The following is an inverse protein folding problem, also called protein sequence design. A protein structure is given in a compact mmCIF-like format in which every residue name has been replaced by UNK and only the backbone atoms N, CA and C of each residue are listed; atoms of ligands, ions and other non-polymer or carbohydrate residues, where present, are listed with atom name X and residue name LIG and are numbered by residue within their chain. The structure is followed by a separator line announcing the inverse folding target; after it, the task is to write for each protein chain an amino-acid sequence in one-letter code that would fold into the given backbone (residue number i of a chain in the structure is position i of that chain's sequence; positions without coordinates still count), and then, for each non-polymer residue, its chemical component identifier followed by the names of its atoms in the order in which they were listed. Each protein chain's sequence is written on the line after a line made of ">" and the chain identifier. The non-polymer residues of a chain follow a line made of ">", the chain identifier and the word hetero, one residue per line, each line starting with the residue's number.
data_IF_953938574518
#
_entry.id   IF_953938574518
#
_cell.length_a   1.000
_cell.length_b   1.000
_cell.length_c   1.000
_cell.angle_alpha   90.00
_cell.angle_beta   90.00
_cell.angle_gamma   90.00
#
_symmetry.space_group_name_H-M   'P 1'
#
loop_
_entity.id
_entity.type
_entity.pdbx_description
1 polymer ?
#
# COMPACT_ATOMS: atom_id res chain seq x y z
N UNK A 1 -9.29 1.40 21.03
CA UNK A 1 -7.16 0.93 20.88
C UNK A 1 -6.66 1.86 20.36
N UNK A 2 -6.35 1.29 19.08
CA UNK A 2 -5.52 1.64 17.85
C UNK A 2 -5.32 3.54 18.15
N UNK A 3 -6.26 3.58 17.72
CA UNK A 3 -6.37 5.38 18.02
C UNK A 3 -6.11 6.26 19.32
N UNK A 4 -5.95 5.24 20.46
CA UNK A 4 -5.78 5.81 21.85
C UNK A 4 -4.09 5.57 21.94
N UNK A 5 -3.63 4.47 21.25
CA UNK A 5 -2.06 4.02 21.72
C UNK A 5 -1.17 4.28 20.24
N UNK A 6 -2.15 5.38 19.68
CA UNK A 6 -1.35 5.63 18.23
C UNK A 6 -0.84 4.40 16.86
N UNK A 7 -1.43 3.25 17.13
CA UNK A 7 -1.03 2.04 16.62
C UNK A 7 -1.66 1.89 15.44
N UNK A 8 -0.03 1.71 14.31
CA UNK A 8 -0.54 1.95 13.13
C UNK A 8 -1.44 0.75 12.02
N UNK A 9 -2.03 0.58 11.51
CA UNK A 9 -2.90 -0.10 10.90
C UNK A 9 -1.69 -0.57 9.38
N UNK A 10 -1.64 -1.76 9.10
CA UNK A 10 -1.44 -2.39 7.92
C UNK A 10 -2.10 -2.90 7.37
N UNK A 11 -3.02 -2.50 5.68
CA UNK A 11 -4.12 -3.55 5.69
C UNK A 11 -3.64 -4.37 4.35
N UNK A 12 -2.66 -4.20 3.44
CA UNK A 12 -2.30 -5.79 2.70
C UNK A 12 -4.22 -5.78 1.86
N UNK A 13 -4.26 -4.97 1.36
CA UNK A 13 -5.63 -5.17 0.72
C UNK A 13 -5.66 -5.82 -0.41
N UNK A 14 -4.44 -5.98 -1.39
CA UNK A 14 -3.36 -6.20 -2.28
C UNK A 14 -3.50 -8.12 -2.04
N UNK A 15 -3.36 -8.16 -0.70
CA UNK A 15 -3.16 -9.95 -0.42
C UNK A 15 -4.84 -10.43 -0.68
N UNK A 16 -5.21 -9.68 0.38
CA UNK A 16 -6.72 -10.34 0.33
C UNK A 16 -7.30 -10.57 -0.65
N UNK A 17 -6.93 -9.41 -1.92
CA UNK A 17 -8.17 -9.67 -3.44
C UNK A 17 -7.44 -10.43 -4.17
N UNK A 18 -5.93 -11.00 -3.70
CA UNK A 18 -5.50 -12.02 -4.26
C UNK A 18 -5.88 -13.42 -3.94
N UNK A 19 -6.04 -13.04 -2.40
CA UNK A 19 -6.80 -14.79 -2.21
C UNK A 19 -7.55 -15.39 -2.64
N UNK A 20 -8.59 -14.02 -2.22
CA UNK A 20 -9.81 -14.22 -2.98
C UNK A 20 -10.07 -15.04 -4.28
N UNK A 21 -9.59 -13.90 -5.18
CA UNK A 21 -9.55 -14.30 -6.40
C UNK A 21 -9.05 -16.35 -7.09
N UNK A 22 -7.86 -16.18 -6.34
CA UNK A 22 -7.28 -17.60 -6.25
C UNK A 22 -8.41 -19.10 -5.48
N UNK A 23 -9.02 -18.43 -4.40
CA UNK A 23 -10.05 -19.43 -4.12
C UNK A 23 -10.56 -20.00 -4.60
N UNK A 24 -11.27 -19.07 -5.75
CA UNK A 24 -12.23 -19.47 -6.63
C UNK A 24 -11.80 -20.31 -7.28
N UNK A 25 -10.18 -20.52 -8.26
CA UNK A 25 -10.00 -21.44 -8.63
C UNK A 25 -9.50 -23.01 -7.95
N UNK A 26 -10.44 -23.65 -8.52
CA UNK A 26 -10.32 -24.92 -8.02
C UNK A 26 -9.18 -25.76 -7.93
N UNK A 27 -8.58 -26.09 -6.66
CA UNK A 27 -7.43 -27.10 -6.55
C UNK A 27 -6.19 -25.87 -6.05
N UNK A 28 -6.70 -24.54 -6.37
CA UNK A 28 -5.42 -23.89 -5.87
C UNK A 28 -5.02 -23.75 -4.38
N UNK A 29 -5.85 -23.57 -3.43
CA UNK A 29 -5.50 -23.82 -2.67
C UNK A 29 -6.16 -25.36 -1.60
N UNK A 30 -5.53 -25.89 -0.56
CA UNK A 30 -6.21 -27.03 0.24
C UNK A 30 -7.31 -26.57 0.43
N UNK A 31 -8.27 -27.44 0.63
CA UNK A 31 -9.89 -27.36 0.92
C UNK A 31 -9.66 -26.69 2.53
N UNK A 32 -8.55 -26.86 3.33
CA UNK A 32 -8.68 -26.32 4.49
C UNK A 32 -8.05 -25.06 4.69
N UNK A 33 -8.27 -24.35 3.66
CA UNK A 33 -7.14 -22.85 3.70
C UNK A 33 -8.73 -22.09 2.82
N UNK A 34 -9.04 -22.86 1.38
CA UNK A 34 -9.80 -22.15 0.67
C UNK A 34 -11.39 -21.02 1.31
N UNK A 35 -11.88 -21.74 2.52
CA UNK A 35 -12.88 -21.21 2.86
C UNK A 35 -12.42 -20.03 3.45
N UNK A 36 -11.05 -20.23 4.37
CA UNK A 36 -10.42 -18.88 5.18
C UNK A 36 -10.62 -17.77 3.90
N UNK A 37 -9.90 -17.71 2.82
CA UNK A 37 -9.67 -16.80 1.76
C UNK A 37 -11.18 -16.61 1.44
N UNK A 38 -12.19 -17.13 0.60
CA UNK A 38 -13.13 -16.76 0.35
C UNK A 38 -13.87 -16.16 1.15
N UNK A 39 -13.97 -16.14 2.61
CA UNK A 39 -14.49 -14.92 3.50
C UNK A 39 -14.08 -14.17 3.75
N UNK A 40 -12.45 -13.76 4.24
CA UNK A 40 -11.47 -12.84 4.38
C UNK A 40 -11.09 -12.16 3.45
N UNK A 41 -10.67 -12.10 2.29
CA UNK A 41 -10.27 -11.41 1.21
C UNK A 41 -11.00 -10.14 0.94
N UNK A 42 -12.06 -10.14 0.93
CA UNK A 42 -13.80 -9.28 0.55
C UNK A 42 -13.65 -8.06 1.61
N UNK A 43 -13.41 -8.75 2.72
CA UNK A 43 -13.69 -7.93 4.43
C UNK A 43 -12.32 -6.85 4.39
N UNK A 44 -11.32 -7.32 3.78
CA UNK A 44 -10.23 -6.26 4.07
C UNK A 44 -10.43 -4.85 3.63
N UNK A 45 -10.83 -4.83 2.56
CA UNK A 45 -10.98 -3.46 2.10
C UNK A 45 -12.03 -2.59 2.60
N UNK A 46 -12.91 -3.29 2.89
CA UNK A 46 -14.23 -2.54 3.88
C UNK A 46 -13.72 -2.12 4.94
N UNK A 47 -12.98 -3.23 6.05
CA UNK A 47 -12.26 -2.80 7.11
C UNK A 47 -10.87 -1.42 7.06
N UNK A 48 -10.10 -1.19 6.09
CA UNK A 48 -9.60 -0.04 5.59
C UNK A 48 -10.72 1.08 5.44
N UNK A 49 -11.66 0.74 4.96
CA UNK A 49 -12.17 2.24 4.74
C UNK A 49 -13.15 2.67 6.50
N UNK A 50 -13.51 1.46 7.04
CA UNK A 50 -14.18 2.15 8.50
C UNK A 50 -12.80 2.68 9.39
N UNK A 51 -11.55 1.82 8.95
CA UNK A 51 -10.28 2.40 10.14
C UNK A 51 -10.24 3.81 9.70
N UNK A 52 -9.91 3.90 8.62
CA UNK A 52 -9.51 5.36 8.21
C UNK A 52 -10.82 6.57 8.49
N UNK A 53 -12.00 6.40 8.11
CA UNK A 53 -13.15 7.09 8.42
C UNK A 53 -13.30 7.20 10.21
N UNK A 54 -12.92 6.25 10.60
CA UNK A 54 -12.14 6.30 12.21
C UNK A 54 -11.16 7.21 12.97
N UNK A 55 -9.84 7.52 11.49
CA UNK A 55 -9.05 8.12 12.20
C UNK A 55 -7.97 7.13 12.65
N UNK A 56 -8.00 5.65 12.39
CA UNK A 56 -6.70 5.32 12.99
C UNK A 56 -5.55 5.07 11.59
N UNK A 57 -4.42 5.62 12.19
CA UNK A 57 -3.13 5.66 11.64
C UNK A 57 -2.94 4.60 10.44
N UNK A 58 -2.59 4.56 9.24
CA UNK A 58 -2.48 3.88 8.16
C UNK A 58 -1.14 4.42 7.86
N UNK A 59 -0.21 3.41 7.41
CA UNK A 59 0.63 2.85 6.73
C UNK A 59 0.63 1.86 5.55
N UNK A 60 1.16 2.15 4.61
CA UNK A 60 1.09 0.83 3.23
C UNK A 60 1.81 -0.05 3.53
N UNK A 61 1.25 -1.02 3.32
CA UNK A 61 1.96 -2.57 3.08
C UNK A 61 0.88 -3.49 2.38
N UNK A 62 1.61 -4.26 2.06
CA UNK A 62 1.22 -5.00 0.48
C UNK A 62 1.19 -6.64 0.80
N UNK A 63 1.28 -7.15 1.92
CA UNK A 63 1.74 -8.38 1.77
C UNK A 63 2.20 -8.96 0.69
N UNK A 64 3.33 -8.43 -0.38
CA UNK A 64 3.68 -8.80 -1.01
C UNK A 64 4.72 -10.05 -1.25
N UNK A 65 4.66 -11.08 -1.50
CA UNK A 65 4.99 -12.22 -1.60
C UNK A 65 3.84 -13.45 -1.88
N UNK A 66 2.78 -13.16 -1.11
CA UNK A 66 1.45 -13.91 -1.41
C UNK A 66 0.90 -13.71 -2.91
N UNK A 67 1.01 -12.41 -3.15
CA UNK A 67 1.16 -12.55 -4.93
C UNK A 67 2.57 -12.12 -5.24
N UNK A 68 2.55 -11.60 -7.05
CA UNK A 68 3.62 -11.38 -7.37
C UNK A 68 4.67 -9.81 -7.06
N UNK A 69 5.93 -10.03 -6.68
CA UNK A 69 6.26 -8.67 -6.19
C UNK A 69 6.42 -8.10 -7.70
N UNK A 70 6.29 -7.00 -7.66
CA UNK A 70 6.05 -5.71 -8.64
C UNK A 70 4.95 -5.21 -9.10
N UNK A 71 4.10 -5.51 -8.33
CA UNK A 71 2.70 -5.39 -8.43
C UNK A 71 2.26 -4.67 -7.25
N UNK A 72 2.98 -4.04 -6.35
CA UNK A 72 2.92 -2.98 -5.06
C UNK A 72 2.20 -2.04 -5.24
N UNK A 73 2.33 -1.34 -6.24
CA UNK A 73 1.22 0.40 -6.36
C UNK A 73 -0.28 0.16 -6.42
N UNK A 74 -0.53 -1.58 -6.82
CA UNK A 74 -2.29 -1.89 -6.95
C UNK A 74 -2.99 -1.28 -5.65
N UNK A 75 -2.06 -1.64 -4.54
CA UNK A 75 -2.30 -1.55 -3.17
C UNK A 75 -2.94 0.45 -3.06
N UNK A 76 -1.98 1.36 -3.87
CA UNK A 76 -2.68 2.70 -3.87
C UNK A 76 -4.10 2.99 -4.38
N UNK A 77 -4.40 2.17 -5.30
CA UNK A 77 -5.61 1.96 -5.87
C UNK A 77 -6.43 1.36 -4.97
N UNK A 78 -6.56 0.36 -4.28
CA UNK A 78 -7.51 -0.16 -3.27
C UNK A 78 -7.73 0.55 -2.13
N UNK A 79 -6.34 1.59 -1.70
CA UNK A 79 -6.58 2.38 -0.36
C UNK A 79 -7.52 3.19 -1.05
N UNK A 80 -7.47 3.91 -1.89
CA UNK A 80 -8.03 4.90 -2.97
C UNK A 80 -9.65 4.21 -2.88
N UNK A 81 -9.59 3.38 -3.27
CA UNK A 81 -11.28 2.75 -3.67
C UNK A 81 -12.22 2.13 -2.03
N UNK A 82 -10.75 1.83 -1.49
CA UNK A 82 -11.66 2.05 0.38
C UNK A 82 -11.80 3.26 1.03
N UNK A 83 -11.67 4.47 0.66
CA UNK A 83 -12.56 5.93 0.58
C UNK A 83 -11.22 6.63 1.44
N UNK A 84 -9.73 6.31 1.20
CA UNK A 84 -9.05 7.06 1.60
C UNK A 84 -8.33 8.52 0.20
N UNK A 85 -8.43 10.00 1.16
CA UNK A 85 -7.84 10.56 -0.52
C UNK A 85 -6.12 10.27 -0.99
N UNK A 86 -6.42 10.34 -2.42
CA UNK A 86 -4.89 9.92 -2.94
C UNK A 86 -4.00 10.48 -2.01
N UNK A 87 -3.27 11.81 -1.63
CA UNK A 87 -2.71 12.59 -0.76
C UNK A 87 -2.27 11.27 0.47
N UNK A 88 -3.22 10.82 0.96
CA UNK A 88 -2.55 10.06 2.53
C UNK A 88 -2.78 8.76 1.76
N UNK A 89 -2.75 8.14 0.89
CA UNK A 89 -2.25 6.83 0.84
C UNK A 89 -0.69 7.27 0.00
N UNK A 90 -0.70 8.11 -0.54
CA UNK A 90 0.61 8.86 -0.98
C UNK A 90 1.63 8.62 0.67
N UNK A 91 0.90 9.56 1.14
CA UNK A 91 1.33 9.68 3.14
C UNK A 91 2.12 8.32 3.51
N UNK A 92 0.82 7.15 3.48
CA UNK A 92 0.89 6.38 4.07
C UNK A 92 2.24 5.27 3.47
N UNK A 93 2.49 5.25 2.32
CA UNK A 93 3.84 4.81 2.00
C UNK A 93 5.14 5.80 2.13
N UNK A 94 4.98 6.88 2.42
CA UNK A 94 6.17 7.27 2.46
C UNK A 94 6.48 8.11 3.46
N UNK A 95 5.81 9.21 4.31
CA UNK A 95 6.10 9.65 5.46
C UNK A 95 5.61 8.74 7.01
N UNK A 96 4.69 8.77 6.29
CA UNK A 96 4.33 7.40 7.49
C UNK A 96 4.80 6.61 7.76
N UNK A 97 5.07 5.36 6.45
CA UNK A 97 6.29 4.49 6.55
C UNK A 97 7.26 4.53 6.88
N UNK A 98 8.34 5.72 7.06
CA UNK A 98 8.98 6.59 7.85
C UNK A 98 8.94 6.15 9.27
N UNK A 99 7.62 6.88 9.50
CA UNK A 99 7.58 6.91 11.02
C UNK A 99 7.33 5.66 11.89
N UNK A 100 6.76 4.72 10.69
CA UNK A 100 6.71 3.36 11.42
C UNK A 100 8.03 2.26 11.41
N UNK A 101 8.83 3.06 10.76
CA UNK A 101 10.26 2.14 10.54
C UNK A 101 11.23 2.82 11.21
N UNK A 102 10.56 4.24 12.30
CA UNK A 102 11.70 5.30 12.95
C UNK A 102 12.68 5.24 12.25
N UNK A 103 12.35 5.79 10.84
CA UNK A 103 13.54 6.41 10.02
C UNK A 103 13.21 7.64 9.83
N UNK A 104 14.19 8.55 10.12
CA UNK A 104 13.95 10.06 10.47
C UNK A 104 14.56 11.11 9.29
N UNK A 105 15.13 10.37 8.18
CA UNK A 105 15.85 10.60 6.76
C UNK A 105 15.05 10.63 5.30
N UNK A 106 14.15 9.88 6.08
CA UNK A 106 13.82 9.28 4.57
C UNK A 106 11.72 9.77 4.52
N UNK A 107 11.52 9.34 3.31
CA UNK A 107 9.79 9.91 3.74
C UNK A 107 9.28 11.33 2.79
N UNK A 108 10.13 11.86 3.03
CA UNK A 108 10.27 13.53 2.37
C UNK A 108 11.06 13.86 1.45
N UNK A 109 10.69 14.66 0.81
CA UNK A 109 11.58 15.69 -0.65
C UNK A 109 11.49 16.83 0.60
N UNK A 110 12.95 17.02 1.72
CA UNK A 110 12.94 18.36 2.14
C UNK A 110 14.63 18.24 2.24
N UNK A 111 15.12 19.40 2.62
CA UNK A 111 16.58 19.50 2.77
C UNK A 111 17.32 18.56 4.19
N UNK A 112 18.02 18.10 3.81
CA UNK A 112 19.01 16.65 4.96
C UNK A 112 18.50 15.82 4.73
N UNK A 113 17.44 15.32 4.26
CA UNK A 113 16.32 13.83 3.46
C UNK A 113 17.60 13.22 2.71
N UNK A 114 17.61 12.06 2.72
CA UNK A 114 17.86 11.02 1.62
C UNK A 114 17.62 11.16 0.12
N UNK A 115 18.27 11.51 -0.93
CA UNK A 115 17.79 11.57 -2.29
C UNK A 115 16.96 10.33 -2.38
N UNK A 116 16.45 9.95 -2.03
CA UNK A 116 15.31 8.65 -2.32
C UNK A 116 14.14 9.19 -3.34
N UNK A 117 13.97 9.29 -4.49
CA UNK A 117 12.85 9.85 -5.22
C UNK A 117 12.55 9.00 -6.33
N UNK A 118 11.61 9.08 -6.66
CA UNK A 118 10.47 8.49 -7.51
C UNK A 118 9.74 9.39 -8.48
N UNK A 119 9.60 9.00 -9.41
CA UNK A 119 8.97 10.11 -10.50
C UNK A 119 7.86 8.75 -11.58
N UNK A 120 6.39 9.65 -11.79
CA UNK A 120 5.33 8.78 -12.74
C UNK A 120 4.97 10.35 -13.65
N UNK A 121 4.33 9.66 -14.58
CA UNK A 121 3.65 10.71 -15.73
C UNK A 121 2.59 10.82 -14.99
N UNK A 122 2.10 11.84 -15.12
CA UNK A 122 0.54 12.49 -14.63
C UNK A 122 0.56 13.02 -13.29
N UNK A 123 -0.41 13.31 -12.67
CA UNK A 123 -0.43 13.70 -11.46
C UNK A 123 -1.20 12.52 -10.66
N UNK A 124 -0.52 11.58 -9.72
CA UNK A 124 -1.52 10.94 -8.76
C UNK A 124 -2.26 11.30 -7.52
N UNK A 125 -2.38 12.47 -7.09
CA UNK A 125 -3.33 12.81 -6.87
C UNK A 125 -4.73 13.08 -7.41
N UNK A 126 -4.84 13.16 -8.85
CA UNK A 126 -5.86 13.36 -9.27
C UNK A 126 -6.21 12.06 -10.25
N UNK A 127 -5.53 10.99 -10.20
CA UNK A 127 -5.52 9.63 -11.30
C UNK A 127 -4.46 8.70 -10.31
N UNK A 128 -4.27 8.06 -9.49
CA UNK A 128 -3.92 7.15 -8.31
C UNK A 128 -3.10 6.07 -9.32
N UNK A 129 -4.06 5.33 -10.07
CA UNK A 129 -3.16 4.63 -11.38
C UNK A 129 -1.97 4.86 -11.84
N UNK A 130 -1.96 6.38 -11.76
CA UNK A 130 -0.39 6.61 -12.66
C UNK A 130 0.81 6.17 -11.56
N UNK A 131 1.03 5.47 -10.25
CA UNK A 131 1.73 4.74 -9.41
C UNK A 131 2.57 3.76 -9.77
N UNK A 132 1.31 3.25 -11.02
CA UNK A 132 2.01 1.51 -11.32
C UNK A 132 3.19 1.96 -12.61
N UNK A 133 3.18 2.97 -13.45
CA UNK A 133 3.81 2.87 -14.08
C UNK A 133 5.01 4.59 -13.90
N UNK A 134 5.82 4.31 -12.89
CA UNK A 134 6.93 4.81 -12.34
C UNK A 134 7.98 4.53 -13.63
N UNK A 135 8.94 5.98 -13.89
CA UNK A 135 9.29 6.47 -15.24
C UNK A 135 11.04 6.54 -14.46
N UNK A 136 11.08 7.10 -13.48
CA UNK A 136 12.28 7.57 -12.58
C UNK A 136 12.23 6.82 -11.17
N UNK A 137 13.31 6.54 -11.04
CA UNK A 137 13.57 6.01 -9.48
C UNK A 137 15.28 6.29 -9.66
N UNK A 138 15.14 7.40 -8.03
CA UNK A 138 16.48 7.55 -7.29
C UNK A 138 16.51 7.11 -5.96
N UNK A 139 17.88 6.19 -5.84
CA UNK A 139 18.30 5.97 -4.05
C UNK A 139 19.78 5.97 -3.59
N UNK A 140 19.75 6.68 -2.74
CA UNK A 140 20.67 7.33 -1.85
C UNK A 140 21.43 8.41 -2.84
N UNK A 141 21.17 9.09 -3.96
CA UNK A 141 21.34 9.83 -5.09
C UNK A 141 21.62 8.97 -6.20
N UNK A 142 21.98 7.66 -6.16
CA UNK A 142 22.01 7.22 -7.59
C UNK A 142 20.66 6.86 -7.79
N UNK A 143 21.10 7.40 -9.38
CA UNK A 143 19.72 6.64 -10.28
C UNK A 143 19.73 5.18 -11.04
N UNK A 144 18.99 4.80 -10.62
CA UNK A 144 18.19 3.28 -11.35
C UNK A 144 17.47 2.91 -12.46
N UNK A 145 16.53 4.51 -12.32
CA UNK A 145 16.34 3.90 -13.73
C UNK A 145 15.81 5.14 -14.19
N UNK A 146 15.78 5.70 -15.69
CA UNK A 146 15.02 6.69 -16.41
C UNK A 146 14.27 6.77 -17.23
N UNK A 147 13.41 7.58 -17.68
CA UNK A 147 12.73 7.23 -18.92
C UNK A 147 13.09 6.93 -20.33
#
# INVERSE_FOLDING_TARGET
>A
LMKQYGTFYVPTVSAGEFVYEKAKEPGYFPEIVRPKALEIGPKIKQTLGMAYKEGVKIAFGTDMGVSPHGENADEFRYMVEAGMKPIDAIFAATSVAAEVLNQKDLGKIQKGMKADIVAVNGNPLKDISVTKNVVFVMKDGVVYRQP
#
